data_IF_764949347429
#
_entry.id   IF_764949347429
#
_cell.length_a   1.000
_cell.length_b   1.000
_cell.length_c   1.000
_cell.angle_alpha   90.00
_cell.angle_beta   90.00
_cell.angle_gamma   90.00
#
_symmetry.space_group_name_H-M   'P 1'
#
loop_
_entity.id
_entity.type
_entity.pdbx_description
1 polymer ?
#
# COMPACT_ATOMS: atom_id res chain seq x y z
N UNK A 1 12.74 79.98 -24.88
CA UNK A 1 11.80 78.57 -24.46
C UNK A 1 13.02 77.29 -24.79
N UNK A 2 13.15 76.58 -23.66
CA UNK A 2 13.35 75.31 -24.24
C UNK A 2 12.87 74.27 -23.11
N UNK A 3 11.63 73.81 -23.65
CA UNK A 3 10.69 72.47 -22.82
C UNK A 3 11.68 71.41 -22.43
N UNK A 4 11.90 71.08 -21.22
CA UNK A 4 12.44 69.40 -21.35
C UNK A 4 11.47 69.14 -20.73
N UNK A 5 11.27 67.64 -21.82
CA UNK A 5 10.04 66.74 -21.83
C UNK A 5 11.07 65.56 -20.66
N UNK A 6 10.43 65.27 -19.58
CA UNK A 6 10.83 64.32 -18.43
C UNK A 6 10.42 62.93 -19.13
N UNK A 7 11.36 61.92 -19.42
CA UNK A 7 10.33 60.90 -19.61
C UNK A 7 10.85 60.21 -18.42
N UNK A 8 9.56 59.62 -17.77
CA UNK A 8 8.98 58.72 -16.92
C UNK A 8 8.94 57.25 -17.50
N UNK A 9 10.67 56.78 -17.34
CA UNK A 9 10.61 54.85 -17.54
C UNK A 9 9.86 54.55 -16.07
N UNK A 10 8.58 54.15 -16.24
CA UNK A 10 7.86 52.84 -15.47
C UNK A 10 9.05 51.68 -15.60
N UNK A 11 9.35 51.18 -14.48
CA UNK A 11 9.96 49.90 -14.67
C UNK A 11 8.95 48.38 -13.90
N UNK A 12 8.49 48.32 -14.51
CA UNK A 12 7.45 47.11 -14.27
C UNK A 12 7.87 45.83 -13.57
N UNK A 13 8.40 45.57 -12.47
CA UNK A 13 8.89 44.77 -11.62
C UNK A 13 7.81 43.52 -11.97
N UNK A 14 7.55 42.84 -12.52
CA UNK A 14 7.22 41.64 -12.62
C UNK A 14 7.14 40.69 -11.39
N UNK A 15 6.49 40.80 -9.82
CA UNK A 15 6.80 39.48 -9.18
C UNK A 15 5.99 38.14 -9.50
N UNK A 16 7.01 37.56 -10.16
CA UNK A 16 6.68 36.06 -10.44
C UNK A 16 6.59 35.58 -8.78
N UNK A 17 5.25 35.59 -8.55
CA UNK A 17 5.34 34.68 -7.27
C UNK A 17 5.33 32.83 -7.78
N UNK A 18 6.20 32.47 -7.34
CA UNK A 18 6.15 31.50 -8.02
C UNK A 18 5.22 30.62 -6.89
N UNK A 19 4.27 29.80 -7.04
CA UNK A 19 3.56 29.08 -5.93
C UNK A 19 4.30 27.89 -6.23
N UNK A 20 5.25 27.69 -4.85
CA UNK A 20 5.46 26.88 -4.65
C UNK A 20 4.62 26.07 -3.76
N UNK A 21 3.99 24.99 -4.55
CA UNK A 21 2.67 23.86 -3.99
C UNK A 21 4.30 23.41 -2.83
N UNK A 22 4.18 23.92 -1.63
CA UNK A 22 4.63 22.56 -0.72
C UNK A 22 4.20 21.36 -0.79
N UNK A 23 4.60 20.50 -0.99
CA UNK A 23 4.38 19.01 -1.04
C UNK A 23 3.66 18.73 0.52
N UNK A 24 1.95 18.60 0.15
CA UNK A 24 1.49 18.28 1.12
C UNK A 24 1.65 16.88 2.02
N UNK A 25 2.44 17.09 3.12
CA UNK A 25 3.15 15.83 3.55
C UNK A 25 1.74 14.49 3.65
N UNK A 26 1.56 13.75 2.84
CA UNK A 26 0.53 12.90 2.41
C UNK A 26 1.00 12.33 4.02
N UNK A 27 -0.35 12.56 4.80
CA UNK A 27 -0.85 11.85 6.11
C UNK A 27 -1.38 10.57 5.69
N UNK A 28 -0.65 9.38 6.59
CA UNK A 28 -0.89 8.25 6.57
C UNK A 28 -0.47 7.40 4.89
N UNK A 29 0.73 7.45 4.37
CA UNK A 29 1.51 7.13 3.16
C UNK A 29 0.70 7.35 1.86
N UNK A 30 1.59 6.55 0.79
CA UNK A 30 1.33 6.81 -0.77
C UNK A 30 0.53 5.12 -0.95
N UNK A 31 -0.25 5.56 -1.81
CA UNK A 31 -0.77 4.37 -2.36
C UNK A 31 -0.04 4.03 -3.76
N UNK A 32 0.40 2.38 -3.00
CA UNK A 32 1.75 1.81 -4.31
C UNK A 32 1.28 0.67 -4.65
N UNK A 33 2.14 0.33 -6.07
CA UNK A 33 2.23 -1.21 -6.41
C UNK A 33 3.37 -2.18 -6.10
N UNK A 34 4.20 -1.39 -5.39
CA UNK A 34 5.85 -2.00 -4.93
C UNK A 34 5.82 -3.39 -4.60
N UNK A 35 4.56 -3.87 -4.09
CA UNK A 35 4.39 -5.42 -4.00
C UNK A 35 4.11 -6.76 -5.30
N UNK A 36 3.79 -5.33 -6.46
CA UNK A 36 3.64 -6.06 -7.68
C UNK A 36 4.66 -7.31 -7.96
N UNK A 37 4.70 -8.23 -8.20
CA UNK A 37 5.35 -9.66 -8.47
C UNK A 37 5.76 -10.30 -6.59
N UNK A 38 5.86 -9.65 -5.83
CA UNK A 38 6.09 -10.66 -4.79
C UNK A 38 5.23 -11.74 -4.12
N UNK A 39 5.93 -12.18 -3.83
CA UNK A 39 4.89 -13.58 -2.78
C UNK A 39 5.31 -13.18 -1.41
N UNK A 40 4.86 -13.64 -0.41
CA UNK A 40 5.09 -13.67 0.93
C UNK A 40 4.21 -14.69 1.05
N UNK A 41 5.29 -15.99 2.20
CA UNK A 41 4.56 -17.06 2.73
C UNK A 41 5.00 -16.37 4.16
N UNK A 42 3.84 -16.85 5.21
CA UNK A 42 3.42 -16.72 6.73
C UNK A 42 3.04 -17.87 7.32
N UNK A 43 3.27 -17.27 8.72
CA UNK A 43 2.35 -18.95 9.60
C UNK A 43 2.04 -17.43 10.90
N UNK A 44 0.91 -17.61 10.64
CA UNK A 44 0.05 -17.03 12.04
C UNK A 44 0.43 -17.79 13.41
N UNK A 45 0.17 -16.79 14.92
CA UNK A 45 -0.10 -17.54 15.73
C UNK A 45 -0.70 -18.66 15.84
N UNK A 46 -1.92 -18.66 15.44
CA UNK A 46 -3.29 -19.42 15.33
C UNK A 46 -2.50 -20.80 14.73
N UNK A 47 -1.44 -20.76 13.90
CA UNK A 47 -0.83 -21.78 13.43
C UNK A 47 -1.50 -22.04 12.06
N UNK A 48 -2.50 -21.05 11.32
CA UNK A 48 -2.77 -20.89 9.80
C UNK A 48 -1.65 -20.45 9.09
N UNK A 49 -1.31 -21.17 8.23
CA UNK A 49 -0.36 -20.94 6.73
C UNK A 49 -0.78 -20.28 5.57
N UNK A 50 -0.05 -19.22 5.05
CA UNK A 50 -0.44 -18.43 3.60
C UNK A 50 0.39 -18.24 3.01
N UNK A 51 0.20 -18.23 1.44
CA UNK A 51 1.08 -18.00 0.27
C UNK A 51 0.29 -16.89 -0.29
N UNK A 52 0.89 -15.93 -0.11
CA UNK A 52 0.14 -14.62 -1.28
C UNK A 52 0.64 -14.05 -2.28
N UNK A 53 0.55 -14.37 -3.28
CA UNK A 53 1.33 -13.24 -4.53
C UNK A 53 0.39 -12.33 -4.62
N UNK A 54 1.14 -11.10 -5.02
CA UNK A 54 0.70 -9.87 -5.37
C UNK A 54 1.21 -9.29 -6.70
N UNK A 55 -0.35 -9.03 -7.58
CA UNK A 55 0.27 -8.77 -8.73
C UNK A 55 -0.16 -6.88 -8.46
N UNK A 56 -0.25 -6.09 -10.02
CA UNK A 56 -0.61 -4.51 -9.69
C UNK A 56 -1.67 -4.32 -9.00
N UNK A 57 -3.13 -4.90 -9.25
CA UNK A 57 -4.03 -4.48 -8.77
C UNK A 57 -4.99 -5.57 -8.14
N UNK A 58 -4.06 -6.78 -8.28
CA UNK A 58 -5.21 -7.78 -7.75
C UNK A 58 -3.69 -9.05 -6.87
N UNK A 59 -4.47 -9.27 -5.88
CA UNK A 59 -3.38 -10.78 -5.35
C UNK A 59 -4.58 -11.94 -5.40
N UNK A 60 -3.40 -13.15 -4.89
CA UNK A 60 -3.83 -14.77 -5.20
C UNK A 60 -3.40 -14.73 -3.67
N UNK A 61 -4.00 -15.69 -3.11
CA UNK A 61 -3.17 -16.56 -1.91
C UNK A 61 -3.66 -18.18 -1.79
N UNK A 62 -3.36 -18.43 -1.32
CA UNK A 62 -3.36 -19.92 -0.98
C UNK A 62 -3.13 -20.11 0.81
N UNK A 63 -3.93 -21.08 0.94
CA UNK A 63 -4.00 -21.23 2.55
C UNK A 63 -3.17 -23.33 2.73
N UNK A 64 -2.01 -23.30 3.52
CA UNK A 64 -1.33 -24.17 3.23
C UNK A 64 -1.03 -25.28 4.07
N UNK A 65 -1.96 -24.76 6.03
CA UNK A 65 -2.22 -25.34 6.87
C UNK A 65 -2.99 -26.38 6.92
N UNK A 66 -3.89 -26.62 5.21
CA UNK A 66 -5.13 -27.18 5.64
C UNK A 66 -5.25 -28.32 3.94
N UNK A 67 -4.95 -29.63 3.65
CA UNK A 67 -4.52 -30.15 2.49
C UNK A 67 -6.14 -29.78 1.61
N UNK A 68 -5.73 -29.77 0.33
CA UNK A 68 -7.21 -29.58 -0.34
C UNK A 68 -7.66 -28.25 -0.74
N UNK A 69 -6.85 -27.39 -0.15
CA UNK A 69 -7.26 -25.90 -0.42
C UNK A 69 -7.03 -25.62 -1.90
N UNK A 70 -8.40 -24.46 -2.31
CA UNK A 70 -7.96 -24.18 -3.52
C UNK A 70 -7.68 -22.79 -3.53
N UNK A 71 -6.49 -22.47 -4.37
CA UNK A 71 -6.15 -21.34 -4.55
C UNK A 71 -7.50 -20.26 -4.80
N UNK A 72 -7.25 -19.06 -4.38
CA UNK A 72 -7.88 -17.91 -4.33
C UNK A 72 -7.55 -16.97 -5.32
N UNK A 73 -8.13 -16.17 -6.42
CA UNK A 73 -7.38 -15.38 -7.28
C UNK A 73 -7.92 -13.78 -7.85
N UNK A 74 -7.16 -13.35 -8.17
CA UNK A 74 -8.39 -11.91 -8.89
C UNK A 74 -8.36 -11.33 -7.80
N UNK A 75 -8.74 -11.27 -6.25
CA UNK A 75 -8.57 -10.33 -5.49
C UNK A 75 -8.32 -8.77 -5.50
N UNK A 76 -9.41 -8.16 -5.98
CA UNK A 76 -8.45 -6.66 -5.98
C UNK A 76 -8.44 -6.53 -4.66
N UNK A 77 -7.29 -5.40 -4.26
CA UNK A 77 -6.89 -5.31 -3.38
C UNK A 77 -6.27 -3.78 -3.27
N UNK A 78 -5.90 -3.35 -1.97
CA UNK A 78 -5.30 -1.82 -2.26
C UNK A 78 -4.07 -1.69 -1.14
N UNK A 79 -2.91 -1.23 -1.27
CA UNK A 79 -1.71 -1.03 -0.77
C UNK A 79 -1.45 0.31 -0.32
N UNK A 80 -0.78 1.00 0.44
CA UNK A 80 -0.49 1.77 1.12
C UNK A 80 1.26 1.44 1.50
N UNK A 81 2.41 2.19 1.03
CA UNK A 81 3.26 1.97 1.64
C UNK A 81 3.35 3.44 2.72
N UNK A 82 3.75 2.68 3.92
CA UNK A 82 3.22 3.80 5.05
C UNK A 82 5.10 4.15 5.59
N UNK A 83 6.01 3.46 5.37
CA UNK A 83 7.42 3.29 5.82
C UNK A 83 8.30 2.38 4.45
N UNK A 84 9.49 3.01 4.79
CA UNK A 84 10.69 1.60 3.62
C UNK A 84 10.66 0.01 4.02
N UNK A 85 9.57 -0.46 2.99
CA UNK A 85 9.05 -2.12 3.48
C UNK A 85 8.16 -1.96 4.40
N UNK A 86 7.42 -1.49 4.27
CA UNK A 86 6.11 -1.71 5.36
C UNK A 86 4.97 -0.87 4.88
N UNK A 87 4.13 -1.67 4.44
CA UNK A 87 3.17 -1.93 3.39
C UNK A 87 1.49 -1.81 4.33
N UNK A 88 0.46 -1.30 4.46
CA UNK A 88 -0.86 -1.24 4.79
C UNK A 88 -1.87 -1.82 3.70
N UNK A 89 -2.34 -2.92 4.15
CA UNK A 89 -3.15 -3.23 2.70
C UNK A 89 -4.36 -3.80 2.94
N UNK A 90 -5.74 -3.69 2.08
CA UNK A 90 -6.92 -4.18 2.45
C UNK A 90 -7.05 -4.67 1.24
N UNK A 91 -8.15 -5.66 1.57
CA UNK A 91 -9.11 -6.30 0.30
C UNK A 91 -10.75 -6.98 0.97
N UNK A 92 -11.46 -6.72 -0.18
CA UNK A 92 -12.60 -7.45 0.37
C UNK A 92 -13.00 -8.37 -0.49
N UNK A 93 -13.94 -9.79 0.00
CA UNK A 93 -14.27 -10.46 -0.63
C UNK A 93 -15.76 -10.70 -0.73
N UNK A 94 -16.79 -9.87 -1.57
CA UNK A 94 -17.73 -10.23 -1.18
C UNK A 94 -18.73 -10.98 -1.40
N UNK A 95 -18.17 -12.23 -2.45
CA UNK A 95 -19.14 -13.43 -2.03
C UNK A 95 -19.33 -13.83 -0.99
N UNK A 96 -17.81 -13.50 0.10
CA UNK A 96 -18.18 -14.47 1.42
C UNK A 96 -18.21 -13.67 2.59
N UNK A 97 -18.64 -12.08 2.24
CA UNK A 97 -18.31 -10.64 3.20
C UNK A 97 -17.24 -10.90 3.92
N UNK A 98 -15.86 -11.44 3.27
CA UNK A 98 -14.44 -11.15 4.16
C UNK A 98 -14.24 -9.94 3.80
N UNK A 99 -13.74 -9.43 5.00
CA UNK A 99 -12.62 -8.04 4.79
C UNK A 99 -11.40 -8.02 5.13
N UNK A 100 -10.11 -7.67 5.01
CA UNK A 100 -9.30 -8.04 6.08
C UNK A 100 -8.25 -6.94 5.39
N UNK A 101 -7.74 -6.72 6.39
CA UNK A 101 -6.61 -5.71 6.39
C UNK A 101 -5.42 -6.41 7.32
N UNK A 102 -4.48 -5.65 6.77
CA UNK A 102 -3.02 -6.23 6.73
C UNK A 102 -2.18 -5.36 7.33
N UNK A 103 -1.22 -5.22 7.88
CA UNK A 103 0.19 -4.23 7.71
C UNK A 103 1.32 -5.55 8.21
N UNK A 104 2.26 -5.45 6.64
CA UNK A 104 3.45 -5.94 6.39
C UNK A 104 4.05 -5.17 6.50
N UNK A 105 5.79 -5.34 7.83
CA UNK A 105 6.66 -5.10 8.07
C UNK A 105 7.76 -5.95 7.59
N UNK A 106 8.25 -6.17 6.34
CA UNK A 106 9.27 -6.82 5.44
C UNK A 106 10.46 -6.29 6.44
N UNK A 107 11.15 -5.29 7.07
CA UNK A 107 12.00 -5.27 8.06
C UNK A 107 12.37 -6.04 9.26
N UNK A 108 11.04 -6.46 9.71
CA UNK A 108 10.86 -7.18 11.20
C UNK A 108 10.60 -8.67 10.46
N UNK A 109 9.82 -8.95 9.72
CA UNK A 109 9.48 -10.21 8.82
C UNK A 109 8.86 -10.17 9.86
N UNK A 110 7.47 -9.44 10.06
CA UNK A 110 6.11 -9.80 10.92
C UNK A 110 4.75 -8.82 9.64
N UNK A 111 3.43 -9.79 9.81
CA UNK A 111 2.72 -9.73 9.49
C UNK A 111 1.34 -9.13 10.67
N UNK A 112 1.07 -8.25 10.61
CA UNK A 112 -0.48 -8.28 11.50
C UNK A 112 -2.11 -7.77 10.92
N UNK A 113 -2.88 -8.68 11.34
CA UNK A 113 -3.89 -8.71 10.79
C UNK A 113 -4.91 -8.46 11.40
N UNK A 114 -6.17 -7.75 11.03
CA UNK A 114 -7.18 -7.10 11.30
C UNK A 114 -8.36 -7.67 9.91
N UNK A 115 -9.31 -8.60 10.50
CA UNK A 115 -10.16 -9.54 9.57
C UNK A 115 -10.84 -10.19 9.84
N UNK A 116 -12.84 -9.66 9.36
CA UNK A 116 -14.15 -10.17 9.39
C UNK A 116 -13.78 -10.98 8.16
N UNK A 117 -14.23 -12.68 8.59
CA UNK A 117 -14.30 -13.73 7.87
C UNK A 117 -15.94 -14.23 7.48
N UNK A 118 -15.62 -15.10 6.77
CA UNK A 118 -17.43 -15.63 6.96
C UNK A 118 -17.70 -16.30 8.26
N UNK A 119 -19.32 -15.82 8.19
CA UNK A 119 -19.69 -16.35 9.17
C UNK A 119 -19.42 -15.19 10.61
N UNK A 120 -19.24 -13.96 9.94
CA UNK A 120 -18.48 -12.98 11.24
C UNK A 120 -17.60 -13.42 12.27
N UNK A 121 -16.91 -14.68 11.85
CA UNK A 121 -15.59 -14.84 12.27
C UNK A 121 -14.63 -13.83 12.31
N UNK A 122 -14.24 -13.37 13.80
CA UNK A 122 -13.01 -12.23 13.70
C UNK A 122 -11.88 -12.65 14.20
N UNK A 123 -10.47 -12.56 13.11
CA UNK A 123 -9.23 -12.45 13.21
C UNK A 123 -8.40 -11.61 13.17
N UNK A 124 -7.80 -11.65 14.54
CA UNK A 124 -7.13 -10.88 14.96
C UNK A 124 -5.79 -11.38 15.36
N UNK A 125 -4.51 -11.70 14.45
CA UNK A 125 -3.57 -11.90 14.98
C UNK A 125 -2.04 -11.45 14.09
N UNK A 126 -1.14 -11.98 14.72
CA UNK A 126 0.10 -11.92 14.27
C UNK A 126 0.41 -13.12 13.56
N UNK A 127 1.42 -12.66 12.24
CA UNK A 127 2.23 -14.03 11.95
C UNK A 127 3.98 -13.61 11.59
N UNK A 128 4.58 -14.64 11.58
CA UNK A 128 5.66 -14.70 11.32
C UNK A 128 6.39 -14.72 9.56
N UNK A 129 6.63 -13.81 8.91
CA UNK A 129 7.25 -14.16 7.37
C UNK A 129 8.29 -14.85 7.22
N UNK A 130 7.98 -16.37 6.90
CA UNK A 130 8.86 -17.16 7.13
C UNK A 130 9.48 -17.16 5.11
N UNK A 131 9.21 -16.43 4.08
CA UNK A 131 9.56 -16.18 2.91
C UNK A 131 9.13 -15.01 2.31
N UNK A 132 9.61 -14.47 1.33
CA UNK A 132 9.29 -13.21 0.14
C UNK A 132 10.14 -14.07 -0.97
N UNK A 133 9.46 -13.92 -2.04
CA UNK A 133 10.41 -14.09 -2.83
C UNK A 133 9.24 -12.60 -4.03
N UNK A 134 10.77 -12.06 -4.23
CA UNK A 134 10.58 -10.79 -5.00
C UNK A 134 10.70 -10.98 -6.39
N UNK A 135 10.31 -10.10 -7.97
CA UNK A 135 10.97 -10.06 -8.86
C UNK A 135 12.36 -9.80 -8.88
N UNK A 136 13.04 -10.64 -10.18
CA UNK A 136 14.44 -10.92 -10.68
C UNK A 136 14.47 -9.12 -10.79
N UNK A 137 14.94 -8.26 -10.47
CA UNK A 137 15.53 -6.81 -11.47
C UNK A 137 16.37 -7.09 -12.25
#
# INVERSE_FOLDING_TARGET
>A
MRTRSTFFVLVFVACWLANISEPSAEIGGTLTTELAGTTITYNYTSGRKYRVTYGPDTLAYLRMDVPGRTLVEGLPYIARKIDKDVYYISWYRPERGEFVTILIDLNKRMLYTSALLEGNDRHFDLAEITEVERPKQ
#
